data_IF_701354809009
#
_entry.id   IF_701354809009
#
_cell.length_a   1.000
_cell.length_b   1.000
_cell.length_c   1.000
_cell.angle_alpha   90.00
_cell.angle_beta   90.00
_cell.angle_gamma   90.00
#
_symmetry.space_group_name_H-M   'P 1'
#
loop_
_entity.id
_entity.type
_entity.pdbx_description
1 polymer ?
#
# COMPACT_ATOMS: atom_id res chain seq x y z
N UNK A 1 21.32 -43.61 44.27
CA UNK A 1 20.25 -43.56 42.87
C UNK A 1 19.95 -41.79 43.23
N UNK A 2 20.81 -41.10 42.50
CA UNK A 2 19.80 -40.06 42.49
C UNK A 2 19.04 -39.17 41.42
N UNK A 3 17.77 -38.67 41.76
CA UNK A 3 16.38 -38.61 41.01
C UNK A 3 16.73 -37.35 40.42
N UNK A 4 17.55 -37.00 39.39
CA UNK A 4 17.22 -35.81 38.83
C UNK A 4 15.57 -35.10 38.31
N UNK A 5 15.23 -33.98 38.45
CA UNK A 5 14.58 -33.33 38.57
C UNK A 5 14.23 -32.92 37.02
N UNK A 6 14.00 -32.80 36.10
CA UNK A 6 14.02 -31.97 35.19
C UNK A 6 12.91 -31.27 34.78
N UNK A 7 13.30 -29.52 34.78
CA UNK A 7 12.38 -28.61 34.80
C UNK A 7 12.30 -28.46 32.97
N UNK A 8 10.92 -28.97 33.15
CA UNK A 8 10.18 -28.23 31.63
C UNK A 8 10.18 -26.67 31.19
N UNK A 9 10.85 -26.59 30.42
CA UNK A 9 10.75 -24.84 30.03
C UNK A 9 9.62 -24.89 29.57
N UNK A 10 8.92 -23.94 30.85
CA UNK A 10 7.73 -22.65 30.94
C UNK A 10 7.50 -21.65 29.39
N UNK A 11 7.00 -21.75 28.81
CA UNK A 11 6.93 -21.00 27.30
C UNK A 11 5.97 -20.18 27.52
N UNK A 12 6.59 -19.30 28.19
CA UNK A 12 5.53 -17.79 28.09
C UNK A 12 4.93 -17.43 26.86
N UNK A 13 3.88 -17.57 26.74
CA UNK A 13 3.10 -17.09 25.43
C UNK A 13 3.52 -16.07 25.59
N UNK A 14 3.95 -14.61 24.76
CA UNK A 14 4.16 -13.75 25.12
C UNK A 14 3.02 -13.55 24.15
N UNK A 15 1.79 -12.20 24.53
CA UNK A 15 0.47 -11.97 23.53
C UNK A 15 0.68 -10.61 22.67
N UNK A 16 0.65 -10.94 21.25
CA UNK A 16 1.32 -9.67 20.29
C UNK A 16 0.95 -8.83 21.06
N UNK A 17 1.66 -7.73 21.13
CA UNK A 17 1.65 -6.50 22.19
C UNK A 17 0.54 -5.41 20.89
N UNK A 18 -0.38 -5.14 21.24
CA UNK A 18 -1.54 -4.76 20.43
C UNK A 18 -1.17 -3.28 20.19
N UNK A 19 -1.44 -2.11 19.20
CA UNK A 19 -1.40 -1.28 19.00
C UNK A 19 -1.59 -0.64 20.65
N UNK A 20 -0.60 0.44 20.69
CA UNK A 20 -1.48 1.53 21.79
C UNK A 20 -1.51 2.94 21.30
N UNK A 21 -2.01 3.63 21.65
CA UNK A 21 -2.24 5.00 21.40
C UNK A 21 -1.50 5.57 21.77
N UNK A 22 -0.78 6.67 21.10
CA UNK A 22 0.25 7.16 21.82
C UNK A 22 -0.68 8.06 22.91
N UNK A 23 0.06 8.60 24.36
CA UNK A 23 -0.17 9.14 25.13
C UNK A 23 -1.13 10.61 24.55
N UNK A 24 -2.12 10.79 25.04
CA UNK A 24 -3.14 11.90 24.62
C UNK A 24 -3.82 12.82 25.69
N UNK A 25 -4.20 13.87 25.07
CA UNK A 25 -5.25 14.30 26.91
C UNK A 25 -6.95 13.02 27.07
N UNK A 26 -7.16 12.86 28.43
CA UNK A 26 -7.83 11.65 28.56
C UNK A 26 -9.72 12.20 28.02
N UNK A 27 -9.52 10.56 27.56
CA UNK A 27 -11.37 10.98 26.34
C UNK A 27 -12.21 10.84 27.11
N UNK A 28 -13.28 10.31 27.16
CA UNK A 28 -14.59 10.40 27.59
C UNK A 28 -15.05 10.18 26.60
N UNK A 29 -15.35 8.34 26.38
CA UNK A 29 -16.54 7.95 25.38
C UNK A 29 -17.42 8.60 25.28
N UNK A 30 -17.92 9.03 24.04
CA UNK A 30 -18.94 9.56 23.07
C UNK A 30 -19.93 8.16 22.72
N UNK A 31 -21.23 8.26 22.07
CA UNK A 31 -21.82 7.79 21.58
C UNK A 31 -20.93 7.04 20.31
N UNK A 32 -21.47 5.37 20.44
CA UNK A 32 -20.66 5.00 18.92
C UNK A 32 -21.00 5.50 17.92
N UNK A 33 -20.17 5.07 16.80
CA UNK A 33 -20.49 6.35 15.29
C UNK A 33 -19.86 5.11 14.25
N UNK A 34 -19.02 3.85 14.68
CA UNK A 34 -18.93 3.00 13.66
C UNK A 34 -18.61 1.77 14.96
N UNK A 35 -19.13 0.78 14.74
CA UNK A 35 -18.90 -0.43 16.02
C UNK A 35 -19.36 0.04 17.12
N UNK A 36 -17.95 -0.22 17.82
CA UNK A 36 -18.02 -0.07 19.37
C UNK A 36 -17.14 1.65 19.13
N UNK A 37 -16.61 2.23 18.18
CA UNK A 37 -15.89 3.62 18.17
C UNK A 37 -16.88 4.62 18.48
N UNK A 38 -16.63 5.50 19.47
CA UNK A 38 -17.26 6.80 18.78
C UNK A 38 -16.54 8.22 18.28
N UNK A 39 -16.64 8.84 17.66
CA UNK A 39 -16.12 9.93 16.84
C UNK A 39 -14.44 10.18 17.57
N UNK A 40 -13.91 10.72 18.24
CA UNK A 40 -13.10 10.66 18.69
C UNK A 40 -12.09 9.34 18.72
N UNK A 41 -12.46 8.17 18.72
CA UNK A 41 -11.48 7.15 18.66
C UNK A 41 -11.94 6.54 17.46
N UNK A 42 -12.81 7.02 16.38
CA UNK A 42 -12.81 6.40 14.75
C UNK A 42 -11.81 7.46 14.08
N UNK A 43 -11.95 8.54 14.34
CA UNK A 43 -10.76 9.60 13.41
C UNK A 43 -9.11 9.59 14.43
N UNK A 44 -9.13 8.86 15.20
CA UNK A 44 -7.50 7.99 16.10
C UNK A 44 -7.53 6.95 14.70
N UNK A 45 -8.17 6.27 14.89
CA UNK A 45 -8.29 5.23 14.12
C UNK A 45 -8.04 5.37 12.92
N UNK A 46 -7.88 6.34 12.00
CA UNK A 46 -7.88 7.05 10.82
C UNK A 46 -6.66 8.21 10.74
N UNK A 47 -5.95 8.30 12.32
CA UNK A 47 -5.13 9.20 12.28
C UNK A 47 -3.54 8.55 12.37
N UNK A 48 -2.96 8.17 11.67
CA UNK A 48 -1.90 7.10 11.94
C UNK A 48 -0.61 7.45 12.97
N UNK A 49 -0.41 8.97 13.03
CA UNK A 49 0.44 9.17 13.89
C UNK A 49 -0.03 9.31 15.61
N UNK A 50 -1.24 9.08 15.23
CA UNK A 50 -1.78 8.64 17.02
C UNK A 50 -1.07 7.17 18.04
N UNK A 51 -0.67 6.54 16.74
CA UNK A 51 -0.18 5.16 16.76
C UNK A 51 1.08 4.71 16.90
N UNK A 52 2.06 6.12 16.06
CA UNK A 52 3.28 6.06 16.03
C UNK A 52 4.13 7.55 16.53
N UNK A 53 4.25 7.03 17.63
CA UNK A 53 5.21 8.15 17.95
C UNK A 53 6.35 8.86 17.65
N UNK A 54 6.98 7.90 16.77
CA UNK A 54 8.45 7.70 15.94
C UNK A 54 7.98 8.23 14.74
N UNK A 55 7.13 8.51 14.37
CA UNK A 55 6.25 8.99 12.89
C UNK A 55 7.14 9.81 12.07
N UNK A 56 8.01 11.13 12.90
CA UNK A 56 8.83 12.30 12.15
C UNK A 56 10.50 11.79 11.91
N UNK A 57 10.56 10.71 12.85
CA UNK A 57 12.31 9.91 12.79
C UNK A 57 12.13 9.12 11.26
N UNK A 58 10.83 8.45 11.37
CA UNK A 58 11.00 7.72 9.97
C UNK A 58 10.90 8.29 9.07
N UNK A 59 9.99 9.53 9.16
CA UNK A 59 9.98 9.99 7.92
C UNK A 59 11.28 10.75 7.32
N UNK A 60 11.68 11.32 8.43
CA UNK A 60 12.90 12.01 8.15
C UNK A 60 14.11 10.72 7.91
N UNK A 61 14.09 9.75 8.09
CA UNK A 61 15.20 8.33 7.78
C UNK A 61 14.63 8.36 6.42
N UNK A 62 13.51 8.05 6.05
CA UNK A 62 13.06 8.05 4.99
C UNK A 62 13.56 9.13 3.79
N UNK A 63 13.19 10.11 3.97
CA UNK A 63 13.89 11.26 3.14
C UNK A 63 15.36 11.26 3.14
N UNK A 64 16.45 11.20 4.05
CA UNK A 64 17.35 10.60 3.81
C UNK A 64 18.21 9.62 2.85
N UNK A 65 17.33 8.41 3.00
CA UNK A 65 17.46 7.12 2.37
C UNK A 65 17.13 7.74 1.19
N UNK A 66 16.42 8.63 0.80
CA UNK A 66 15.63 8.15 -0.40
C UNK A 66 16.67 9.62 -1.11
N UNK A 67 17.56 10.41 -0.38
CA UNK A 67 18.39 11.44 -1.26
C UNK A 67 20.06 10.33 -1.27
N UNK A 68 19.91 9.45 -0.70
CA UNK A 68 21.46 8.90 -0.73
C UNK A 68 20.87 7.53 -1.81
N UNK A 69 20.20 7.11 -1.78
CA UNK A 69 20.00 6.42 -2.88
C UNK A 69 19.59 7.03 -4.23
N UNK A 70 19.44 8.14 -4.35
CA UNK A 70 19.17 9.10 -5.26
C UNK A 70 20.38 9.46 -5.83
N UNK A 71 21.65 9.40 -5.03
CA UNK A 71 22.87 9.38 -5.86
C UNK A 71 23.78 8.45 -5.99
N UNK A 72 23.20 7.55 -5.73
CA UNK A 72 23.66 5.74 -5.93
C UNK A 72 23.06 5.11 -7.42
N UNK A 73 22.27 5.21 -7.70
CA UNK A 73 21.05 5.07 -9.24
C UNK A 73 20.70 5.89 -9.96
N UNK A 74 21.01 7.14 -9.61
CA UNK A 74 20.83 8.26 -10.71
C UNK A 74 19.55 8.29 -10.60
N UNK A 75 19.31 9.56 -11.42
CA UNK A 75 17.87 10.03 -11.93
C UNK A 75 17.31 9.10 -13.02
N UNK A 76 15.81 9.08 -12.33
CA UNK A 76 14.98 8.47 -13.39
C UNK A 76 14.59 8.64 -14.51
N UNK A 77 14.31 8.29 -15.78
CA UNK A 77 13.38 8.40 -16.66
C UNK A 77 12.36 8.68 -16.50
N UNK A 78 11.59 10.11 -16.73
CA UNK A 78 10.49 10.62 -16.35
C UNK A 78 9.59 10.72 -17.87
N UNK A 79 8.44 9.61 -17.80
CA UNK A 79 7.56 9.21 -19.07
C UNK A 79 5.91 9.93 -18.43
N UNK A 80 5.50 10.33 -19.42
CA UNK A 80 4.02 10.79 -19.47
C UNK A 80 2.68 9.71 -19.48
N UNK A 81 2.20 9.52 -18.86
CA UNK A 81 1.10 8.64 -19.19
C UNK A 81 -0.30 9.51 -19.81
N UNK A 82 -0.28 10.77 -18.84
CA UNK A 82 -1.03 10.94 -19.91
C UNK A 82 -1.23 12.56 -20.29
N UNK A 83 -1.92 13.58 -20.12
CA UNK A 83 -2.15 14.88 -20.96
C UNK A 83 -1.84 15.88 -19.67
N UNK A 84 -2.03 15.72 -18.53
CA UNK A 84 -1.72 16.65 -17.66
C UNK A 84 0.04 16.56 -17.22
N UNK A 85 0.18 17.77 -16.63
CA UNK A 85 1.83 17.61 -16.14
C UNK A 85 2.04 16.64 -14.71
N UNK A 86 1.16 16.37 -14.24
CA UNK A 86 1.28 15.52 -12.77
C UNK A 86 1.07 14.05 -13.21
N UNK A 87 0.40 13.52 -14.68
CA UNK A 87 0.71 12.41 -15.24
C UNK A 87 1.76 11.95 -15.58
N UNK A 88 2.76 11.59 -14.78
CA UNK A 88 4.16 10.84 -15.01
C UNK A 88 4.70 9.99 -14.39
N UNK A 89 5.33 9.11 -14.89
CA UNK A 89 5.85 8.03 -13.93
C UNK A 89 7.40 8.06 -14.27
N UNK A 90 8.08 7.87 -12.87
CA UNK A 90 9.71 8.04 -13.04
C UNK A 90 9.82 6.46 -12.80
N UNK A 91 10.84 6.16 -14.32
CA UNK A 91 11.18 5.02 -14.34
C UNK A 91 12.53 4.89 -14.18
N UNK A 92 12.87 3.72 -12.93
CA UNK A 92 13.99 3.08 -12.78
C UNK A 92 14.59 1.62 -13.45
N UNK A 93 15.21 1.60 -14.28
CA UNK A 93 15.11 0.76 -15.47
C UNK A 93 16.96 -0.02 -14.88
N UNK A 94 16.59 -1.07 -14.80
CA UNK A 94 17.29 -2.50 -14.67
C UNK A 94 17.87 -2.30 -15.98
N UNK A 95 19.59 -3.30 -15.65
CA UNK A 95 20.56 -3.60 -17.45
C UNK A 95 19.45 -4.62 -17.60
N UNK A 96 18.95 -5.79 -17.30
CA UNK A 96 18.26 -6.94 -17.88
C UNK A 96 17.42 -6.28 -18.91
N UNK A 97 17.46 -6.78 -19.95
CA UNK A 97 16.66 -7.19 -20.54
C UNK A 97 15.47 -7.49 -20.48
N UNK A 98 13.78 -7.41 -20.54
CA UNK A 98 13.17 -8.11 -20.81
C UNK A 98 12.33 -8.50 -19.48
N UNK A 99 12.66 -7.36 -18.52
CA UNK A 99 12.52 -7.48 -17.28
C UNK A 99 10.83 -7.22 -16.59
N UNK A 100 10.92 -7.82 -15.49
CA UNK A 100 9.57 -7.70 -14.90
C UNK A 100 9.47 -6.19 -14.36
N UNK A 101 8.02 -5.74 -14.43
CA UNK A 101 7.78 -4.06 -14.09
C UNK A 101 7.01 -4.32 -12.75
N UNK A 102 7.58 -3.24 -11.53
CA UNK A 102 7.37 -3.26 -10.73
C UNK A 102 6.93 -1.93 -10.26
N UNK A 103 5.34 -1.58 -10.60
CA UNK A 103 4.62 -0.08 -9.68
C UNK A 103 4.42 -0.30 -8.95
N UNK A 104 4.59 1.25 -8.01
CA UNK A 104 4.25 1.49 -7.06
C UNK A 104 3.80 2.81 -6.60
N UNK A 105 2.53 2.88 -6.20
CA UNK A 105 1.67 3.73 -5.82
C UNK A 105 1.83 4.38 -4.03
N UNK A 106 2.25 5.47 -4.25
CA UNK A 106 2.02 5.98 -2.83
C UNK A 106 1.20 6.26 -2.00
N UNK A 107 1.29 6.39 -0.65
CA UNK A 107 0.45 6.77 0.26
C UNK A 107 0.66 8.27 0.29
N UNK A 108 0.21 8.59 1.47
CA UNK A 108 -0.02 9.98 1.76
C UNK A 108 -1.45 10.47 1.96
N UNK A 109 -2.22 9.42 2.79
CA UNK A 109 -3.61 10.06 2.85
C UNK A 109 -4.67 11.07 1.77
N UNK A 110 -4.10 10.10 0.94
CA UNK A 110 -4.64 11.13 -1.00
C UNK A 110 -4.23 12.54 -0.86
N UNK A 111 -3.61 13.38 0.10
CA UNK A 111 -3.46 14.49 -0.05
C UNK A 111 -2.29 15.05 -0.19
N UNK A 112 -0.99 14.15 0.17
CA UNK A 112 0.05 13.88 -0.38
C UNK A 112 0.76 12.84 -0.87
N UNK A 113 2.63 13.40 -1.08
CA UNK A 113 3.14 12.39 -1.91
C UNK A 113 3.33 12.73 -3.73
N UNK A 114 4.55 11.77 -3.44
CA UNK A 114 5.43 12.43 -5.03
C UNK A 114 6.39 11.06 -5.17
N UNK A 115 6.24 10.81 -6.88
CA UNK A 115 6.91 9.38 -7.21
C UNK A 115 8.64 9.73 -6.55
N UNK A 116 8.94 10.91 -6.69
CA UNK A 116 10.48 11.31 -6.66
C UNK A 116 10.32 10.77 -4.93
N UNK A 117 9.65 10.35 -3.95
CA UNK A 117 9.98 10.42 -2.88
C UNK A 117 10.14 8.78 -2.37
N UNK A 118 10.00 8.24 -3.92
CA UNK A 118 9.88 6.42 -3.77
C UNK A 118 11.10 5.80 -3.95
N UNK A 119 12.09 6.77 -4.58
CA UNK A 119 13.29 6.34 -5.08
C UNK A 119 14.31 5.14 -4.22
N UNK A 120 14.26 5.08 -2.95
CA UNK A 120 14.50 4.69 -1.59
C UNK A 120 14.19 2.95 -2.25
N UNK A 121 13.37 3.08 -2.71
CA UNK A 121 12.36 1.74 -2.58
C UNK A 121 13.20 1.31 -3.94
N UNK A 122 13.62 1.51 -5.09
CA UNK A 122 13.79 1.52 -6.65
C UNK A 122 15.35 0.74 -6.53
N UNK A 123 16.26 0.90 -5.54
CA UNK A 123 17.59 0.15 -5.69
C UNK A 123 17.17 -1.28 -5.69
N UNK A 124 16.61 -1.98 -4.53
CA UNK A 124 16.27 -3.06 -4.25
C UNK A 124 15.84 -3.72 -5.06
N UNK A 125 14.92 -3.29 -5.90
CA UNK A 125 14.16 -4.04 -7.18
C UNK A 125 15.21 -4.19 -8.66
N UNK A 126 15.51 -3.16 -9.02
CA UNK A 126 16.90 -2.66 -10.37
C UNK A 126 17.91 -3.62 -10.06
N UNK A 127 18.53 -3.88 -8.54
CA UNK A 127 19.34 -4.84 -8.38
C UNK A 127 19.09 -6.07 -8.45
N UNK A 128 17.41 -5.99 -7.88
CA UNK A 128 16.98 -8.11 -8.48
C UNK A 128 16.94 -8.31 -9.74
N UNK A 129 16.68 -7.47 -10.41
CA UNK A 129 16.40 -7.28 -12.04
C UNK A 129 15.03 -7.12 -12.65
N UNK A 130 14.75 -5.81 -12.14
CA UNK A 130 13.43 -5.68 -12.66
C UNK A 130 13.77 -3.97 -12.69
N UNK A 131 12.29 -3.88 -13.59
CA UNK A 131 12.34 -1.97 -13.85
C UNK A 131 11.33 -1.95 -12.48
N UNK A 132 11.53 -0.61 -11.94
CA UNK A 132 10.98 0.53 -10.63
C UNK A 132 10.31 1.32 -11.48
N UNK A 133 9.00 1.93 -11.49
CA UNK A 133 8.20 2.41 -10.98
C UNK A 133 7.36 3.17 -10.49
N UNK A 134 7.30 4.56 -10.34
CA UNK A 134 6.76 5.27 -9.40
C UNK A 134 5.85 6.43 -10.16
N UNK A 135 4.22 6.44 -9.64
CA UNK A 135 3.71 7.18 -10.24
C UNK A 135 3.21 8.60 -9.84
N UNK A 136 3.05 9.52 -10.32
CA UNK A 136 2.38 10.49 -9.79
C UNK A 136 1.27 10.80 -10.49
N UNK A 137 0.13 11.32 -9.39
CA UNK A 137 -1.14 11.63 -9.24
C UNK A 137 -1.84 12.97 -8.83
N UNK A 138 -2.79 13.28 -8.87
CA UNK A 138 -3.43 14.50 -8.53
C UNK A 138 -3.87 14.04 -6.65
N UNK A 139 -3.48 14.91 -6.45
CA UNK A 139 -4.17 14.51 -4.70
C UNK A 139 -5.50 15.10 -4.71
N UNK A 140 -6.40 14.69 -3.56
CA UNK A 140 -7.58 14.87 -3.17
C UNK A 140 -7.99 16.37 -3.32
N UNK A 141 -7.05 17.41 -2.76
CA UNK A 141 -6.94 18.57 -2.79
C UNK A 141 -7.30 19.63 -4.30
N UNK A 142 -6.68 19.08 -5.03
CA UNK A 142 -6.71 19.32 -6.43
C UNK A 142 -8.15 19.07 -7.27
N UNK A 143 -7.80 17.46 -6.80
CA UNK A 143 -9.40 17.16 -7.19
C UNK A 143 -10.95 18.01 -6.23
N UNK A 144 -10.53 18.76 -5.44
CA UNK A 144 -11.51 19.23 -4.75
C UNK A 144 -12.73 18.24 -3.97
N UNK A 145 -11.87 17.58 -3.42
CA UNK A 145 -12.08 16.54 -2.46
C UNK A 145 -13.07 15.11 -3.00
N UNK A 146 -12.91 15.07 -4.83
CA UNK A 146 -13.22 14.01 -5.66
C UNK A 146 -12.15 13.01 -5.45
N UNK A 147 -12.49 11.77 -5.58
CA UNK A 147 -11.45 10.59 -5.45
C UNK A 147 -11.14 9.70 -7.07
N UNK A 148 -12.45 9.69 -7.72
CA UNK A 148 -12.54 9.19 -9.24
C UNK A 148 -11.34 9.59 -10.26
N UNK A 149 -10.72 11.12 -10.15
CA UNK A 149 -9.87 11.43 -11.19
C UNK A 149 -8.58 10.58 -10.61
N UNK A 150 -8.32 10.95 -9.09
CA UNK A 150 -7.31 10.15 -9.10
C UNK A 150 -7.15 8.51 -9.09
N UNK A 151 -8.04 8.23 -9.04
CA UNK A 151 -8.58 6.09 -9.59
C UNK A 151 -8.43 6.41 -10.69
N UNK A 152 -8.81 7.19 -11.17
CA UNK A 152 -8.68 6.89 -12.89
C UNK A 152 -7.14 7.46 -13.76
N UNK A 153 -6.49 8.21 -12.98
CA UNK A 153 -5.20 8.49 -13.31
C UNK A 153 -4.22 7.21 -13.00
N UNK A 154 -4.40 6.75 -11.64
CA UNK A 154 -3.72 5.54 -11.53
C UNK A 154 -4.28 4.45 -12.55
N UNK A 155 -5.20 3.89 -12.97
CA UNK A 155 -5.47 2.96 -13.80
C UNK A 155 -5.14 3.44 -15.39
N UNK A 156 -5.33 4.71 -15.69
CA UNK A 156 -4.15 4.90 -16.92
C UNK A 156 -2.75 5.14 -16.84
N UNK A 157 -2.50 5.22 -15.78
CA UNK A 157 -1.02 4.51 -15.62
C UNK A 157 -0.64 3.05 -16.15
N UNK A 158 -1.46 2.26 -15.32
CA UNK A 158 -1.21 1.09 -14.99
C UNK A 158 -1.45 0.42 -16.75
N UNK A 159 -2.38 1.13 -17.55
CA UNK A 159 -2.65 0.54 -18.78
C UNK A 159 -1.59 1.16 -19.70
N UNK A 160 -1.24 2.54 -19.60
CA UNK A 160 0.09 3.15 -20.16
C UNK A 160 1.24 1.88 -19.70
N UNK A 161 1.71 1.58 -18.93
CA UNK A 161 2.19 0.52 -18.80
C UNK A 161 2.22 -0.55 -19.53
N UNK A 162 1.49 -1.57 -19.32
CA UNK A 162 1.13 -2.89 -19.97
C UNK A 162 1.16 -2.31 -21.28
N UNK A 163 0.88 -1.14 -22.16
CA UNK A 163 1.00 -0.67 -23.68
C UNK A 163 2.54 -0.63 -24.13
N UNK A 164 3.36 -0.20 -22.94
CA UNK A 164 4.33 0.45 -23.46
C UNK A 164 5.75 -0.09 -22.47
N UNK A 165 5.66 -0.82 -21.91
CA UNK A 165 6.59 -2.02 -20.99
C UNK A 165 8.17 -1.90 -21.83
N UNK A 166 7.70 -2.44 -23.51
CA UNK A 166 8.98 -2.58 -23.98
C UNK A 166 9.47 -1.35 -24.18
N UNK A 167 9.10 -0.36 -24.59
CA UNK A 167 10.05 1.06 -24.82
C UNK A 167 10.97 1.03 -23.74
N UNK A 168 11.09 0.78 -22.18
CA UNK A 168 11.60 0.44 -21.79
C UNK A 168 12.51 -0.50 -21.00
N UNK A 169 12.46 -1.59 -21.80
CA UNK A 169 12.80 -2.78 -21.74
C UNK A 169 11.75 -3.46 -20.56
N UNK A 170 10.72 -3.59 -20.33
CA UNK A 170 9.94 -4.31 -19.49
C UNK A 170 9.18 -4.84 -20.28
N UNK A 171 9.21 -6.34 -19.90
CA UNK A 171 7.79 -7.17 -19.69
C UNK A 171 6.62 -7.10 -19.67
N UNK A 172 5.60 -6.75 -20.09
CA UNK A 172 4.13 -6.60 -20.27
C UNK A 172 3.49 -7.68 -19.39
N UNK A 173 3.84 -8.77 -20.18
CA UNK A 173 3.37 -10.29 -19.34
C UNK A 173 3.98 -10.34 -17.68
N UNK A 174 4.68 -9.44 -17.15
CA UNK A 174 5.45 -10.03 -15.62
C UNK A 174 5.18 -8.76 -15.12
N UNK A 175 4.03 -7.69 -15.19
CA UNK A 175 3.41 -6.91 -14.23
C UNK A 175 2.59 -6.80 -12.90
N UNK A 176 3.43 -5.94 -12.09
CA UNK A 176 3.09 -6.37 -10.24
C UNK A 176 3.13 -4.77 -10.11
N UNK A 177 2.10 -4.95 -9.12
CA UNK A 177 1.69 -3.48 -8.24
C UNK A 177 1.96 -3.42 -6.67
N UNK A 178 2.40 -2.66 -6.31
CA UNK A 178 2.60 -2.04 -4.75
C UNK A 178 1.93 -0.99 -3.97
N UNK A 179 1.22 -1.09 -3.74
CA UNK A 179 0.36 0.25 -2.64
C UNK A 179 1.00 0.53 -1.20
N UNK A 180 1.05 1.19 -0.91
CA UNK A 180 0.86 1.45 0.68
C UNK A 180 -0.16 2.43 0.82
N UNK A 181 -0.70 2.39 2.31
CA UNK A 181 -1.87 2.75 2.69
C UNK A 181 -3.20 3.61 1.71
N UNK A 182 -3.48 5.13 1.66
CA UNK A 182 -3.91 5.37 0.62
C UNK A 182 -3.64 5.03 -0.71
N UNK A 183 -2.17 4.81 -1.04
CA UNK A 183 -1.74 4.08 -2.54
C UNK A 183 -2.26 2.73 -2.70
N UNK A 184 -2.18 1.33 -1.13
CA UNK A 184 -2.68 0.65 -1.32
C UNK A 184 -4.19 0.62 -1.34
N UNK A 185 -5.17 1.86 -0.86
CA UNK A 185 -6.69 1.49 -1.62
C UNK A 185 -6.49 2.18 -3.13
N UNK A 186 -6.05 2.76 -3.13
CA UNK A 186 -6.10 2.70 -5.25
C UNK A 186 -5.63 1.99 -6.08
N UNK A 187 -4.76 1.04 -4.90
CA UNK A 187 -4.36 -0.32 -5.91
C UNK A 187 -5.13 -1.49 -5.51
N UNK A 188 -5.99 -1.30 -4.73
CA UNK A 188 -7.67 -2.12 -4.58
C UNK A 188 -8.10 -1.49 -5.54
N UNK A 189 -8.88 -0.72 -5.81
CA UNK A 189 -9.62 0.19 -6.77
C UNK A 189 -8.94 -0.40 -8.60
N UNK A 190 -7.76 -0.07 -8.54
CA UNK A 190 -6.94 -1.29 -9.75
C UNK A 190 -7.10 -2.40 -10.27
N UNK A 191 -6.73 -3.48 -9.09
CA UNK A 191 -7.14 -4.86 -9.00
C UNK A 191 -8.58 -5.35 -9.14
N UNK A 192 -9.29 -4.42 -8.88
CA UNK A 192 -10.80 -4.73 -8.57
C UNK A 192 -11.06 -3.69 -10.17
N UNK A 193 -10.45 -3.58 -11.14
CA UNK A 193 -11.04 -2.82 -12.28
C UNK A 193 -11.39 -3.85 -13.41
N UNK A 194 -12.80 -3.89 -14.02
CA UNK A 194 -12.68 -4.23 -15.18
C UNK A 194 -11.86 -3.79 -16.18
N UNK A 195 -10.89 -4.86 -16.92
CA UNK A 195 -9.75 -3.67 -17.52
C UNK A 195 -9.95 -4.25 -19.04
N UNK A 196 -11.37 -5.77 -19.38
CA UNK A 196 -11.98 -5.53 -20.44
C UNK A 196 -12.72 -4.58 -21.40
N UNK A 197 -13.37 -3.79 -20.67
CA UNK A 197 -13.91 -2.23 -20.96
C UNK A 197 -12.94 -1.53 -21.32
N UNK A 198 -11.68 -1.60 -21.04
CA UNK A 198 -10.59 -1.00 -21.64
C UNK A 198 -10.00 -1.43 -22.92
N UNK A 199 -10.38 -2.79 -22.98
CA UNK A 199 -9.90 -3.41 -24.41
C UNK A 199 -8.47 -4.33 -24.10
N UNK A 200 -7.86 -4.54 -22.55
CA UNK A 200 -7.03 -5.01 -22.08
C UNK A 200 -7.47 -6.35 -21.19
N UNK A 201 -5.85 -7.53 -21.53
CA UNK A 201 -6.74 -8.59 -20.13
C UNK A 201 -6.75 -8.39 -18.85
N UNK A 202 -8.04 -9.06 -18.15
CA UNK A 202 -8.63 -9.34 -17.08
C UNK A 202 -7.24 -9.58 -15.71
N UNK A 203 -6.17 -10.38 -16.54
CA UNK A 203 -5.02 -10.22 -15.55
C UNK A 203 -3.74 -9.52 -16.17
N UNK A 204 -4.01 -8.36 -16.46
CA UNK A 204 -3.01 -7.56 -16.98
C UNK A 204 -1.77 -7.75 -15.47
N UNK A 205 -2.20 -7.53 -14.60
CA UNK A 205 -1.40 -7.70 -13.15
C UNK A 205 -0.72 -9.12 -12.87
N UNK A 206 0.37 -9.30 -12.21
CA UNK A 206 0.23 -10.96 -12.31
C UNK A 206 0.96 -11.07 -10.74
N UNK A 207 0.85 -9.89 -9.72
CA UNK A 207 0.74 -9.94 -8.30
C UNK A 207 0.38 -8.04 -7.76
N UNK A 208 -0.11 -8.38 -6.73
CA UNK A 208 -0.05 -7.05 -5.83
C UNK A 208 0.36 -7.45 -4.70
N UNK A 209 1.11 -6.62 -4.16
CA UNK A 209 1.00 -6.07 -2.93
C UNK A 209 0.65 -4.77 -2.11
N UNK A 210 -0.47 -5.15 -1.47
CA UNK A 210 -1.56 -4.10 -0.76
C UNK A 210 -1.18 -3.68 0.73
N UNK A 211 -0.63 -2.72 1.45
CA UNK A 211 0.31 -2.69 2.37
C UNK A 211 -1.00 -1.45 3.48
N UNK A 212 -1.34 -2.02 4.55
CA UNK A 212 -1.96 -1.04 5.25
C UNK A 212 -3.11 -0.40 4.38
N UNK A 213 -4.38 -0.85 3.95
CA UNK A 213 -4.99 0.26 2.40
C UNK A 213 -6.38 0.03 3.44
N UNK A 214 -6.81 0.98 2.84
CA UNK A 214 -8.76 1.03 3.47
C UNK A 214 -9.50 0.51 2.30
N UNK A 215 -10.41 -0.60 2.09
CA UNK A 215 -10.59 -1.53 1.31
C UNK A 215 -12.54 -1.97 1.43
N UNK A 216 -12.76 -0.97 2.30
CA UNK A 216 -14.24 -0.54 2.32
C UNK A 216 -14.26 1.11 2.82
N UNK A 217 -14.65 1.83 2.33
CA UNK A 217 -14.88 3.36 2.62
C UNK A 217 -15.99 3.77 3.28
N UNK A 218 -16.76 3.17 3.75
CA UNK A 218 -17.73 3.17 4.84
C UNK A 218 -17.19 3.94 6.00
N UNK A 219 -16.50 3.30 6.73
CA UNK A 219 -15.98 4.20 7.90
C UNK A 219 -14.97 5.38 8.07
N UNK A 220 -14.46 5.22 6.49
CA UNK A 220 -13.23 6.59 6.43
C UNK A 220 -14.01 7.46 5.94
N UNK A 221 -15.63 7.69 5.31
CA UNK A 221 -16.24 8.22 5.71
C UNK A 221 -17.05 8.68 6.72
N UNK A 222 -16.84 8.14 7.80
CA UNK A 222 -17.64 8.58 9.18
C UNK A 222 -16.30 9.23 9.84
N UNK A 223 -15.16 9.21 9.66
CA UNK A 223 -14.08 10.21 9.85
C UNK A 223 -13.92 11.07 9.77
N UNK A 224 -12.68 11.60 10.48
CA UNK A 224 -12.30 13.07 9.67
C UNK A 224 -11.90 13.46 8.44
N UNK A 225 -11.76 12.47 7.62
CA UNK A 225 -11.31 12.04 6.03
C UNK A 225 -12.28 13.38 5.79
N UNK A 226 -13.35 12.80 5.79
CA UNK A 226 -14.68 13.68 5.26
C UNK A 226 -14.71 15.30 5.72
N UNK A 227 -13.81 15.51 6.31
CA UNK A 227 -13.31 17.77 6.36
C UNK A 227 -12.53 17.80 4.99
N UNK A 228 -11.88 16.59 3.68
CA UNK A 228 -10.80 16.69 2.76
C UNK A 228 -11.74 15.85 1.61
N UNK A 229 -12.28 15.24 1.84
CA UNK A 229 -12.80 14.37 1.05
C UNK A 229 -14.76 14.53 1.18
N UNK A 230 -14.77 14.61 -0.16
CA UNK A 230 -16.17 14.69 -0.22
C UNK A 230 -17.05 13.32 -0.52
N UNK A 231 -16.88 12.73 0.39
CA UNK A 231 -17.80 11.32 0.03
C UNK A 231 -19.10 11.19 -0.61
N UNK A 232 -19.72 11.12 -1.76
CA UNK A 232 -20.65 10.91 -1.92
C UNK A 232 -20.85 9.10 -1.62
N UNK A 233 -22.17 8.42 -1.97
CA UNK A 233 -23.05 7.31 -1.88
C UNK A 233 -21.91 6.51 -3.04
N UNK A 234 -21.79 7.38 -4.29
CA UNK A 234 -21.53 6.44 -5.73
C UNK A 234 -19.95 6.26 -5.01
N UNK A 235 -19.48 7.29 -4.52
CA UNK A 235 -17.89 7.37 -4.22
C UNK A 235 -17.78 6.06 -3.15
N UNK A 236 -18.28 6.10 -2.01
CA UNK A 236 -18.25 4.87 -1.31
C UNK A 236 -18.47 3.52 -1.85
N UNK A 237 -19.34 3.47 -2.69
CA UNK A 237 -20.20 2.05 -3.22
C UNK A 237 -18.97 2.01 -4.34
N UNK A 238 -18.69 2.95 -5.23
CA UNK A 238 -17.67 2.64 -6.28
C UNK A 238 -15.95 2.16 -6.24
N UNK A 239 -15.55 3.11 -4.84
CA UNK A 239 -14.34 3.45 -4.47
C UNK A 239 -13.60 2.34 -3.12
N UNK A 240 -14.85 1.18 -2.81
CA UNK A 240 -15.04 0.16 -2.02
C UNK A 240 -14.01 -1.06 -2.69
N UNK A 241 -13.00 -1.16 -2.89
CA UNK A 241 -12.11 -2.51 -3.26
C UNK A 241 -13.15 -4.02 -3.01
N UNK A 242 -13.38 -3.65 -1.65
CA UNK A 242 -13.61 -5.11 -1.13
C UNK A 242 -15.37 -5.44 -1.72
N UNK A 243 -16.32 -4.51 -2.61
CA UNK A 243 -17.25 -4.50 -2.81
C UNK A 243 -17.21 -5.30 -4.48
N UNK A 244 -16.54 -4.95 -5.15
CA UNK A 244 -15.88 -5.75 -6.56
C UNK A 244 -14.77 -6.71 -6.31
N UNK A 245 -15.19 -7.51 -5.89
CA UNK A 245 -13.93 -8.85 -5.77
C UNK A 245 -14.54 -9.86 -7.31
N UNK A 246 -15.76 -9.64 -7.25
CA UNK A 246 -15.89 -10.16 -9.08
C UNK A 246 -14.97 -10.08 -10.27
N UNK A 247 -14.39 -8.50 -10.13
CA UNK A 247 -13.34 -8.30 -11.18
C UNK A 247 -12.26 -8.25 -10.76
N UNK A 248 -12.11 -8.83 -9.23
CA UNK A 248 -10.79 -9.30 -9.24
C UNK A 248 -10.03 -10.76 -9.37
N UNK A 249 -8.97 -10.52 -10.60
CA UNK A 249 -8.35 -11.46 -11.04
C UNK A 249 -7.02 -11.72 -11.01
N UNK A 250 -6.27 -10.53 -9.85
CA UNK A 250 -5.18 -10.53 -9.33
C UNK A 250 -4.68 -11.34 -7.92
N UNK A 251 -3.46 -12.14 -8.21
CA UNK A 251 -3.34 -12.75 -6.41
C UNK A 251 -3.35 -11.43 -5.30
N UNK A 252 -3.31 -11.21 -4.30
CA UNK A 252 -2.81 -10.58 -3.73
C UNK A 252 -1.77 -10.95 -2.67
N UNK A 253 -1.02 -9.94 -1.91
CA UNK A 253 -0.05 -10.34 -0.89
C UNK A 253 -0.81 -8.80 -0.18
N UNK A 254 -1.48 -8.95 0.61
CA UNK A 254 -2.05 -7.56 1.19
C UNK A 254 -1.32 -8.28 2.92
N UNK A 255 -0.63 -6.71 3.29
CA UNK A 255 0.43 -6.49 4.43
C UNK A 255 -0.10 -5.31 5.37
N UNK A 256 0.57 -5.59 6.74
CA UNK A 256 0.08 -4.59 7.92
C UNK A 256 0.91 -4.93 9.02
N UNK A 257 1.20 -4.07 9.94
CA UNK A 257 2.18 -3.76 10.71
C UNK A 257 1.39 -4.33 11.90
N UNK A 258 1.45 -4.95 13.45
CA UNK A 258 1.15 -4.95 14.26
C UNK A 258 0.38 -4.12 15.27
N UNK A 259 1.41 -2.87 15.43
CA UNK A 259 1.43 -1.65 15.74
C UNK A 259 0.51 -0.80 14.72
N UNK A 260 -0.12 -1.17 14.02
CA UNK A 260 -1.08 -0.15 13.41
C UNK A 260 -2.44 0.21 14.27
N UNK A 261 -2.94 1.34 13.52
CA UNK A 261 -4.71 1.64 13.93
C UNK A 261 -5.29 0.63 13.99
N UNK A 262 -6.44 0.75 15.01
CA UNK A 262 -7.21 -0.50 14.99
C UNK A 262 -7.55 -0.78 13.48
N UNK A 263 -8.46 0.23 12.99
CA UNK A 263 -8.78 0.57 11.40
C UNK A 263 -8.08 -0.36 9.98
N UNK A 264 -6.64 -0.08 10.53
CA UNK A 264 -6.10 -0.36 9.12
C UNK A 264 -5.82 -1.82 9.69
N UNK A 265 -5.72 -2.58 10.74
CA UNK A 265 -5.77 -3.59 11.17
C UNK A 265 -6.85 -4.68 10.46
N UNK A 266 -7.83 -3.99 10.91
CA UNK A 266 -9.47 -4.60 10.43
C UNK A 266 -10.12 -4.26 9.26
N UNK A 267 -9.64 -3.69 8.37
CA UNK A 267 -9.61 -3.31 7.11
C UNK A 267 -8.83 -4.93 6.32
N UNK A 268 -7.54 -5.05 6.83
CA UNK A 268 -6.36 -5.23 5.93
C UNK A 268 -6.96 -7.22 6.03
N UNK A 269 -7.86 -7.61 7.63
CA UNK A 269 -8.13 -8.88 7.69
C UNK A 269 -9.35 -8.78 7.26
N UNK A 270 -10.34 -8.07 7.22
CA UNK A 270 -11.39 -8.09 6.89
C UNK A 270 -11.62 -8.15 5.14
N UNK A 271 -11.00 -7.66 4.67
CA UNK A 271 -10.50 -7.84 2.97
C UNK A 271 -9.75 -9.04 2.95
N UNK A 272 -9.16 -9.35 3.57
CA UNK A 272 -8.48 -10.97 3.22
C UNK A 272 -9.37 -11.67 3.45
N UNK A 273 -10.34 -11.59 4.45
CA UNK A 273 -11.78 -12.85 4.63
C UNK A 273 -12.30 -12.47 3.53
N UNK A 274 -12.72 -11.50 2.75
CA UNK A 274 -13.83 -11.58 1.87
C UNK A 274 -13.09 -11.92 0.51
N UNK A 275 -11.65 -11.63 0.08
CA UNK A 275 -11.09 -12.08 -0.80
C UNK A 275 -11.18 -13.98 -0.80
N UNK A 276 -10.53 -14.17 0.38
CA UNK A 276 -10.35 -15.47 0.33
C UNK A 276 -12.11 -16.62 0.57
N UNK A 277 -13.29 -15.61 0.98
CA UNK A 277 -14.52 -16.26 0.21
C UNK A 277 -14.87 -15.78 -0.75
N UNK A 278 -14.33 -15.04 -1.29
CA UNK A 278 -14.59 -15.55 -2.83
C UNK A 278 -14.12 -15.91 -3.82
N UNK A 279 -13.22 -17.38 -2.99
CA UNK A 279 -12.46 -18.20 -3.89
C UNK A 279 -11.14 -17.50 -4.59
N UNK A 280 -10.36 -16.58 -4.22
CA UNK A 280 -9.55 -15.35 -4.99
C UNK A 280 -8.37 -15.75 -4.22
N UNK A 281 -7.36 -15.69 -4.65
CA UNK A 281 -5.92 -16.03 -4.29
C UNK A 281 -5.63 -14.71 -3.47
N UNK A 282 -4.60 -14.88 -1.80
CA UNK A 282 -4.64 -14.09 -0.68
C UNK A 282 -3.90 -14.39 0.21
N UNK A 283 -2.88 -13.84 0.40
CA UNK A 283 -2.33 -13.84 1.65
C UNK A 283 -2.01 -12.56 2.22
N UNK A 284 -2.58 -12.94 3.58
CA UNK A 284 -1.99 -11.91 4.52
C UNK A 284 -0.86 -11.87 5.71
N UNK A 285 -0.01 -11.01 5.40
CA UNK A 285 1.50 -11.04 6.22
C UNK A 285 1.28 -10.38 7.11
N UNK A 286 1.64 -10.37 8.78
CA UNK A 286 1.65 -9.64 9.69
C UNK A 286 2.87 -8.92 10.40
N UNK A 287 3.35 -7.63 9.35
CA UNK A 287 4.95 -7.09 10.48
C UNK A 287 4.92 -6.82 12.13
N UNK A 288 5.63 -8.37 12.63
CA UNK A 288 5.21 -8.30 14.16
C UNK A 288 6.39 -6.90 14.52
N UNK A 289 5.87 -5.78 15.32
CA UNK A 289 6.10 -4.86 15.95
C UNK A 289 6.54 -3.62 15.07
N UNK A 290 5.70 -3.61 13.88
CA UNK A 290 6.16 -2.27 13.21
C UNK A 290 4.47 -1.33 13.41
N UNK A 291 4.48 -0.15 13.17
CA UNK A 291 3.85 0.45 12.59
C UNK A 291 3.87 1.23 11.64
N UNK A 292 2.75 1.86 10.93
CA UNK A 292 2.40 2.00 9.57
C UNK A 292 3.63 2.89 8.84
N UNK A 293 3.88 3.46 9.68
CA UNK A 293 5.51 4.51 8.90
C UNK A 293 6.96 3.54 8.56
N UNK A 294 7.03 2.79 9.72
CA UNK A 294 8.00 1.39 9.31
C UNK A 294 7.65 0.18 8.30
N UNK A 295 6.34 -0.01 8.29
CA UNK A 295 6.09 -0.59 7.43
C UNK A 295 6.42 -0.83 6.34
N UNK A 296 6.13 0.64 5.35
CA UNK A 296 6.62 1.32 4.43
C UNK A 296 7.59 1.24 3.97
N UNK A 297 8.84 1.44 5.27
CA UNK A 297 10.06 2.05 5.26
C UNK A 297 10.78 0.70 4.94
N UNK A 298 10.19 -0.30 5.34
CA UNK A 298 11.01 -1.73 4.89
C UNK A 298 10.39 -2.26 3.55
N UNK A 299 10.33 -1.75 2.45
CA UNK A 299 10.17 -1.66 1.13
C UNK A 299 11.63 -1.40 0.41
N UNK A 300 12.50 -0.54 0.90
CA UNK A 300 13.47 -0.15 0.58
C UNK A 300 14.44 -0.82 0.64
N UNK A 301 14.29 -1.86 1.99
CA UNK A 301 15.35 -3.46 2.31
C UNK A 301 15.40 -4.57 1.67
N UNK A 302 15.61 -5.48 0.90
CA UNK A 302 15.51 -6.73 0.15
C UNK A 302 15.00 -7.58 1.35
N UNK A 303 15.56 -7.34 2.03
CA UNK A 303 15.13 -8.13 3.16
C UNK A 303 14.26 -8.16 4.44
N UNK A 304 13.95 -6.62 4.37
CA UNK A 304 12.84 -6.16 4.67
C UNK A 304 10.99 -6.61 4.79
N UNK A 305 10.41 -6.35 5.97
CA UNK A 305 9.28 -7.50 5.92
C UNK A 305 8.79 -7.26 4.49
N UNK A 306 8.28 -5.98 4.15
CA UNK A 306 7.64 -5.76 2.42
C UNK A 306 8.52 -5.76 1.21
N UNK A 307 9.62 -5.39 1.40
CA UNK A 307 10.54 -5.80 0.15
C UNK A 307 10.82 -7.05 0.22
N UNK A 308 11.13 -8.02 1.27
CA UNK A 308 11.04 -9.45 0.77
C UNK A 308 10.27 -10.21 0.27
N UNK A 309 9.36 -9.58 0.55
CA UNK A 309 7.04 -9.98 0.20
C UNK A 309 7.44 -9.40 -1.27
N UNK A 310 7.60 -8.29 -1.73
CA UNK A 310 7.25 -8.01 -2.98
C UNK A 310 8.22 -8.48 -3.92
N UNK A 311 9.44 -8.69 -3.41
CA UNK A 311 10.79 -9.36 -4.52
C UNK A 311 9.94 -11.03 -4.48
N UNK A 312 9.37 -11.64 -3.43
CA UNK A 312 9.22 -12.64 -4.13
C UNK A 312 7.92 -12.75 -5.07
N UNK A 313 7.05 -11.57 -4.47
CA UNK A 313 5.77 -11.82 -5.49
C UNK A 313 5.77 -11.47 -6.78
N UNK A 314 6.94 -10.85 -7.09
CA UNK A 314 7.71 -10.94 -8.64
C UNK A 314 8.46 -12.14 -9.20
N UNK A 315 8.79 -13.00 -8.07
CA UNK A 315 9.43 -14.00 -8.36
C UNK A 315 11.28 -13.59 -8.80
N UNK A 316 11.60 -12.87 -7.80
CA UNK A 316 12.71 -12.19 -7.61
C UNK A 316 13.38 -12.92 -6.32
N UNK A 317 14.59 -12.90 -6.71
CA UNK A 317 15.63 -13.15 -5.39
C UNK A 317 16.01 -12.02 -4.15
N UNK A 318 15.69 -12.07 -3.01
CA UNK A 318 16.05 -11.07 -1.96
C UNK A 318 17.75 -11.28 -2.32
#
# INVERSE_FOLDING_TARGET
>A
MIAGSVLAPVVLAATPALAQRCPGPPHKKGPAVWLDLDQQELDDAYTQSVYAFNAKNISARRAANNEIVSRIIGKPMRVSYGASAIEGIDVFKTAKANAPVVMFIHGGAWKHGKSSQATYIAESFINAGANFLSLDFNNVVETKGDLFPMVDQVRRAVAWTFKNASSFGGDANRLYLIGHSSGAHLGGCVVTTDWSKQGLPQNILKGALLGSGMYDLTPVRLSQRSSYIKFTDDMVAALSPQRHLDQLHTPLVLTNGTLETPEFLRQSRDFHKAVTAAQKPATLLLGKGYNHYETQETLGNPYGFMGRAALRMAGLAA
#
